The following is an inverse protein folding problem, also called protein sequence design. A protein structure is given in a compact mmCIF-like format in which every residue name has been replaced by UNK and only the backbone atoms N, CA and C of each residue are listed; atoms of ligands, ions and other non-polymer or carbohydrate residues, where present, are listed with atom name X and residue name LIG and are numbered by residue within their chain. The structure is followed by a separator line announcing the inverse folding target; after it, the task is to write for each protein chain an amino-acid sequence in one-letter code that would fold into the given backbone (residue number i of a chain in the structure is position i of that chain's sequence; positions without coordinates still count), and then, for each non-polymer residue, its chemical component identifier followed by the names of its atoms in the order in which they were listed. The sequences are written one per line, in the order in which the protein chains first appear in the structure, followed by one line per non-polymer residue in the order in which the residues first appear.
data_IF_805155441689
#
_entry.id   IF_805155441689
#
_cell.length_a   1.000
_cell.length_b   1.000
_cell.length_c   1.000
_cell.angle_alpha   90.00
_cell.angle_beta   90.00
_cell.angle_gamma   90.00
#
_symmetry.space_group_name_H-M   'P 1'
#
loop_
_entity.id
_entity.type
_entity.pdbx_description
1 polymer ?
#
# COMPACT_ATOMS: atom_id res chain seq x y z
N UNK A 1 -31.02 -19.99 -1.13
CA UNK A 1 -31.43 -19.38 0.75
C UNK A 1 -30.91 -17.79 0.04
N UNK A 2 -31.54 -17.18 0.44
CA UNK A 2 -31.52 -15.67 0.60
C UNK A 2 -31.36 -15.21 2.56
N UNK A 3 -30.24 -14.47 2.61
CA UNK A 3 -30.41 -13.85 4.17
C UNK A 3 -30.64 -12.16 3.80
N UNK A 4 -31.51 -11.75 5.02
CA UNK A 4 -31.45 -10.07 5.16
C UNK A 4 -31.23 -9.71 6.49
N UNK A 5 -30.67 -8.64 7.00
CA UNK A 5 -30.65 -8.24 8.33
C UNK A 5 -30.91 -6.65 8.22
N UNK A 6 -30.44 -6.51 9.77
CA UNK A 6 -30.58 -4.89 10.00
C UNK A 6 -32.13 -4.26 10.06
N UNK A 7 -32.96 -5.58 10.47
CA UNK A 7 -34.22 -4.92 10.60
C UNK A 7 -34.71 -4.69 11.90
N UNK A 8 -35.74 -4.21 11.98
CA UNK A 8 -36.00 -3.46 13.31
C UNK A 8 -37.05 -4.78 14.13
N UNK A 9 -36.66 -5.96 15.81
CA UNK A 9 -37.40 -7.00 15.79
C UNK A 9 -36.47 -7.22 16.80
N UNK A 10 -37.19 -8.93 17.27
CA UNK A 10 -36.34 -10.19 17.83
C UNK A 10 -35.23 -10.91 17.56
N UNK A 11 -34.47 -10.10 16.14
CA UNK A 11 -33.71 -10.71 15.06
C UNK A 11 -32.30 -10.36 15.17
N UNK A 12 -31.62 -11.12 16.44
CA UNK A 12 -29.68 -11.36 16.69
C UNK A 12 -29.10 -11.24 15.48
N UNK A 13 -28.21 -10.26 15.43
CA UNK A 13 -27.19 -10.07 14.90
C UNK A 13 -25.86 -10.18 14.94
N UNK A 14 -24.88 -11.45 14.61
CA UNK A 14 -23.63 -11.89 15.32
C UNK A 14 -22.61 -11.17 14.23
N UNK A 15 -21.45 -12.15 14.29
CA UNK A 15 -20.34 -11.69 13.96
C UNK A 15 -20.15 -11.93 12.46
N UNK A 16 -20.78 -12.65 12.02
CA UNK A 16 -20.82 -13.31 11.08
C UNK A 16 -22.00 -12.34 9.97
N UNK A 17 -23.13 -11.57 10.47
CA UNK A 17 -23.51 -10.49 9.81
C UNK A 17 -22.84 -9.15 9.36
N UNK A 18 -22.23 -8.99 10.29
CA UNK A 18 -21.58 -7.53 10.48
C UNK A 18 -20.41 -7.69 9.59
N UNK A 19 -19.61 -9.18 9.85
CA UNK A 19 -18.20 -8.82 8.69
C UNK A 19 -18.79 -9.41 7.12
N UNK A 20 -20.04 -10.25 6.82
CA UNK A 20 -20.45 -10.03 5.51
C UNK A 20 -20.60 -8.94 5.09
N UNK A 21 -21.83 -7.52 5.87
CA UNK A 21 -21.87 -6.53 5.76
C UNK A 21 -20.70 -5.68 5.09
N UNK A 22 -19.45 -5.21 6.20
CA UNK A 22 -18.23 -5.01 5.89
C UNK A 22 -17.45 -5.67 4.87
N UNK A 23 -17.11 -6.67 4.90
CA UNK A 23 -16.67 -7.03 3.55
C UNK A 23 -17.36 -7.14 2.36
N UNK A 24 -18.49 -6.70 2.00
CA UNK A 24 -19.07 -6.41 0.75
C UNK A 24 -19.13 -4.98 0.65
N UNK A 25 -19.15 -4.29 1.54
CA UNK A 25 -18.57 -2.51 1.08
C UNK A 25 -17.00 -2.32 0.88
N UNK A 26 -16.36 -3.09 1.83
CA UNK A 26 -15.17 -2.33 1.68
C UNK A 26 -13.96 -3.18 1.73
N UNK A 27 -12.69 -2.53 0.68
CA UNK A 27 -11.33 -3.54 0.60
C UNK A 27 -10.81 -3.39 1.76
N UNK A 28 -9.98 -4.50 2.17
CA UNK A 28 -8.89 -4.91 2.88
C UNK A 28 -8.29 -3.98 3.19
N UNK A 29 -7.50 -3.31 3.71
CA UNK A 29 -6.50 -2.55 3.98
C UNK A 29 -6.72 -1.65 5.40
N UNK A 30 -5.75 -0.74 5.50
CA UNK A 30 -5.51 0.19 6.71
C UNK A 30 -6.13 1.65 5.93
N UNK A 31 -6.23 2.19 7.47
CA UNK A 31 -6.95 3.54 6.99
C UNK A 31 -6.06 4.66 7.18
N UNK A 32 -6.31 5.89 6.46
CA UNK A 32 -5.80 7.10 6.14
C UNK A 32 -6.00 8.34 7.20
N UNK A 33 -5.40 8.75 7.94
CA UNK A 33 -5.64 9.74 8.53
C UNK A 33 -5.86 10.93 8.37
N UNK A 34 -5.81 12.02 9.19
CA UNK A 34 -6.89 13.40 9.37
C UNK A 34 -5.73 14.24 8.38
N UNK A 35 -4.64 13.74 7.93
CA UNK A 35 -3.58 14.65 7.27
C UNK A 35 -3.11 13.58 5.87
N UNK A 36 -4.14 12.83 5.47
CA UNK A 36 -4.22 12.32 4.46
C UNK A 36 -2.99 10.60 4.49
N UNK A 37 -2.18 10.29 5.56
CA UNK A 37 -1.23 9.53 5.46
C UNK A 37 -1.50 8.22 5.97
N UNK A 38 -1.42 7.06 5.51
CA UNK A 38 -1.87 5.81 5.90
C UNK A 38 -1.59 5.40 7.55
N UNK A 39 -1.97 5.04 8.15
CA UNK A 39 -1.69 4.84 9.57
C UNK A 39 -1.17 3.45 9.59
N UNK A 40 -0.70 2.50 10.75
CA UNK A 40 -0.21 1.19 11.24
C UNK A 40 1.36 1.14 10.41
N UNK A 41 1.97 2.76 10.43
CA UNK A 41 3.15 2.62 9.65
C UNK A 41 4.38 1.68 10.45
N UNK A 42 5.37 1.70 9.91
CA UNK A 42 6.19 0.10 10.67
C UNK A 42 7.66 1.62 10.39
N UNK A 43 8.76 0.96 11.36
CA UNK A 43 10.08 1.75 11.92
C UNK A 43 10.88 0.64 12.74
N UNK A 44 11.77 1.01 12.28
CA UNK A 44 12.58 0.66 13.13
C UNK A 44 13.55 1.06 14.43
N UNK A 45 13.36 0.45 15.43
CA UNK A 45 14.22 1.30 16.49
C UNK A 45 15.00 0.14 17.43
N UNK A 46 16.34 0.34 17.76
CA UNK A 46 16.94 -0.68 18.48
C UNK A 46 16.68 -2.40 18.24
N UNK A 47 17.07 -2.64 16.93
CA UNK A 47 16.77 -4.08 16.38
C UNK A 47 15.63 -4.45 16.64
N UNK A 48 14.67 -3.46 16.99
CA UNK A 48 12.89 -4.06 17.03
C UNK A 48 12.11 -3.39 15.89
N UNK A 49 11.36 -3.85 15.39
CA UNK A 49 9.92 -3.22 14.45
C UNK A 49 8.59 -2.83 15.26
N UNK A 50 8.25 -1.29 14.96
CA UNK A 50 7.44 -1.10 15.82
C UNK A 50 6.06 -0.90 14.62
N UNK A 51 5.53 -1.04 15.18
CA UNK A 51 3.90 -0.94 14.57
C UNK A 51 3.06 0.50 14.77
N UNK A 52 3.02 1.83 14.22
CA UNK A 52 2.00 2.89 15.16
C UNK A 52 0.81 2.27 15.43
N UNK A 53 0.22 3.25 15.76
CA UNK A 53 -1.05 3.41 15.95
C UNK A 53 -1.62 3.40 14.72
N UNK A 54 -3.20 2.89 14.76
CA UNK A 54 -4.22 2.51 13.55
C UNK A 54 -4.97 2.04 13.56
N UNK A 55 -5.74 2.34 12.11
CA UNK A 55 -6.93 1.28 11.97
C UNK A 55 -6.68 0.39 10.62
N UNK A 56 -7.11 -0.74 10.56
CA UNK A 56 -7.23 -1.57 9.20
C UNK A 56 -8.70 -2.48 9.44
N UNK A 57 -9.19 -2.84 8.11
CA UNK A 57 -10.08 -3.71 7.65
C UNK A 57 -9.37 -4.84 7.09
N UNK A 58 -9.95 -6.09 7.61
CA UNK A 58 -9.23 -6.93 7.17
C UNK A 58 -10.24 -8.61 6.92
N UNK A 59 -11.13 -8.61 5.64
CA UNK A 59 -11.84 -9.15 5.33
C UNK A 59 -13.20 -8.61 6.43
N UNK A 60 -13.46 -7.66 6.10
CA UNK A 60 -14.78 -7.49 6.89
C UNK A 60 -14.81 -7.67 8.82
N UNK A 61 -13.51 -7.85 9.42
CA UNK A 61 -13.18 -7.89 10.35
C UNK A 61 -12.33 -6.18 10.65
N UNK A 62 -12.57 -5.91 11.93
CA UNK A 62 -11.41 -4.49 12.22
C UNK A 62 -10.01 -4.60 13.25
N UNK A 63 -9.12 -4.10 12.83
CA UNK A 63 -8.37 -4.48 13.72
C UNK A 63 -8.01 -2.45 14.32
N UNK A 64 -7.72 -2.26 15.57
CA UNK A 64 -7.17 -1.01 16.22
C UNK A 64 -6.07 -1.40 17.02
N UNK A 65 -5.15 -0.70 16.42
CA UNK A 65 -3.75 -0.50 17.72
C UNK A 65 -3.83 1.04 18.08
N UNK A 66 -3.87 0.95 19.44
CA UNK A 66 -4.03 2.07 20.13
C UNK A 66 -3.05 2.67 20.84
N UNK A 67 -1.76 1.81 20.49
CA UNK A 67 -0.71 2.37 21.39
C UNK A 67 0.43 1.18 20.34
N UNK A 68 1.56 1.82 19.97
CA UNK A 68 2.98 1.08 18.93
C UNK A 68 2.60 -0.06 19.87
N UNK A 69 2.78 -1.50 18.15
CA UNK A 69 3.44 -2.54 18.90
C UNK A 69 5.13 -2.84 18.34
N UNK A 70 5.23 -3.75 19.08
CA UNK A 70 7.07 -3.95 18.66
C UNK A 70 6.90 -5.46 18.50
N UNK A 71 8.14 -5.90 17.57
CA UNK A 71 8.16 -7.15 16.90
C UNK A 71 9.77 -7.12 16.96
N UNK A 72 9.89 -8.93 17.25
CA UNK A 72 11.15 -8.66 17.36
C UNK A 72 12.30 -9.31 16.31
N UNK A 73 13.17 -8.62 16.14
CA UNK A 73 13.80 -9.64 14.60
C UNK A 73 15.07 -10.34 15.37
N UNK A 74 15.36 -11.70 14.58
CA UNK A 74 16.54 -12.09 14.45
C UNK A 74 17.84 -12.41 13.30
N UNK A 75 18.49 -11.74 13.15
CA UNK A 75 19.28 -12.19 11.97
C UNK A 75 19.83 -13.43 11.74
N UNK A 76 20.06 -14.11 10.79
CA UNK A 76 20.41 -15.10 10.41
C UNK A 76 21.94 -14.83 9.84
N UNK A 77 22.77 -16.02 10.75
CA UNK A 77 24.32 -14.99 10.79
C UNK A 77 25.35 -15.79 9.35
N UNK A 78 24.49 -16.22 8.35
CA UNK A 78 25.42 -16.87 7.29
C UNK A 78 24.56 -16.06 6.12
N UNK A 79 23.17 -16.18 5.85
CA UNK A 79 22.74 -15.28 4.80
C UNK A 79 21.69 -14.08 4.89
N UNK A 80 21.45 -12.93 4.25
CA UNK A 80 20.64 -12.18 4.15
C UNK A 80 18.94 -12.72 4.38
N UNK A 81 18.01 -12.40 4.21
CA UNK A 81 16.87 -12.67 4.53
C UNK A 81 16.01 -11.28 3.72
N UNK A 82 14.56 -11.85 3.64
CA UNK A 82 13.64 -10.83 3.63
C UNK A 82 12.75 -11.53 4.45
N UNK A 83 12.42 -10.29 5.23
CA UNK A 83 10.58 -10.72 5.91
C UNK A 83 9.25 -9.91 5.47
N UNK A 84 8.18 -9.88 6.23
CA UNK A 84 7.44 -9.16 6.03
C UNK A 84 7.06 -8.75 7.41
N UNK A 85 6.30 -7.10 7.83
CA UNK A 85 5.54 -6.80 8.63
C UNK A 85 3.85 -7.07 8.24
N UNK A 86 3.22 -7.95 8.80
CA UNK A 86 2.02 -8.30 8.24
C UNK A 86 0.93 -7.80 9.64
N UNK A 87 -0.37 -7.34 9.16
CA UNK A 87 -1.39 -7.70 9.41
C UNK A 87 -2.37 -8.96 9.63
N UNK A 88 -2.36 -10.32 10.45
CA UNK A 88 -2.86 -11.64 10.18
C UNK A 88 -4.04 -11.63 10.93
N UNK A 89 -5.44 -12.17 10.09
CA UNK A 89 -6.46 -12.26 10.91
C UNK A 89 -6.32 -13.54 10.93
N UNK A 90 -6.84 -14.32 12.02
CA UNK A 90 -6.92 -15.41 12.52
C UNK A 90 -8.39 -15.98 12.75
N UNK A 91 -9.40 -16.54 12.04
CA UNK A 91 -10.33 -16.57 11.73
C UNK A 91 -10.92 -17.36 13.19
N UNK A 92 -10.08 -18.29 13.57
CA UNK A 92 -9.73 -19.77 14.03
C UNK A 92 -9.86 -19.41 16.18
N UNK A 93 -8.69 -18.41 16.02
CA UNK A 93 -8.23 -17.76 16.74
C UNK A 93 -9.12 -16.50 17.54
N UNK A 94 -9.93 -16.01 16.40
CA UNK A 94 -10.77 -14.74 16.59
C UNK A 94 -9.84 -13.35 16.69
N UNK A 95 -8.80 -12.79 15.93
CA UNK A 95 -8.48 -12.07 16.11
C UNK A 95 -7.39 -11.59 14.99
N UNK A 96 -7.17 -10.08 14.64
CA UNK A 96 -5.95 -9.84 13.89
C UNK A 96 -4.64 -9.18 14.83
N UNK A 97 -3.57 -9.28 14.39
CA UNK A 97 -2.87 -9.51 14.89
C UNK A 97 -1.38 -9.21 13.92
N UNK A 98 -0.75 -7.87 14.34
CA UNK A 98 0.79 -7.67 13.69
C UNK A 98 1.44 -8.62 14.22
N UNK A 99 2.32 -9.40 12.63
CA UNK A 99 2.78 -10.31 13.03
C UNK A 99 4.41 -10.24 12.04
N UNK A 100 5.73 -10.53 12.79
CA UNK A 100 6.66 -10.36 11.63
C UNK A 100 6.90 -12.08 11.01
N UNK A 101 6.28 -12.25 9.80
CA UNK A 101 6.37 -13.27 8.61
C UNK A 101 7.86 -13.61 8.15
N UNK A 102 8.70 -14.22 8.84
CA UNK A 102 10.23 -14.79 8.30
C UNK A 102 9.94 -15.29 7.37
N UNK A 103 10.91 -15.03 6.27
CA UNK A 103 11.52 -15.56 5.24
C UNK A 103 12.48 -16.29 5.36
N UNK A 104 12.78 -16.93 4.05
CA UNK A 104 13.70 -17.52 4.11
C UNK A 104 15.05 -17.49 3.64
N UNK A 105 16.45 -17.49 4.95
CA UNK A 105 17.68 -17.21 4.52
C UNK A 105 18.32 -17.64 3.62
N UNK A 106 18.85 -16.96 2.24
CA UNK A 106 19.59 -17.66 1.03
C UNK A 106 20.19 -16.21 0.94
N UNK A 107 21.22 -16.87 -0.28
CA UNK A 107 22.31 -16.02 -1.43
C UNK A 107 21.29 -14.75 -2.26
N UNK A 108 20.08 -15.15 -2.49
CA UNK A 108 19.25 -13.99 -3.12
C UNK A 108 17.67 -14.18 -2.45
N UNK A 109 17.54 -13.44 -1.26
CA UNK A 109 15.95 -14.02 -0.51
C UNK A 109 14.86 -13.15 -0.92
N UNK A 110 14.11 -14.08 -1.27
CA UNK A 110 12.62 -13.61 -1.57
C UNK A 110 11.80 -13.21 -0.55
N UNK A 111 10.41 -12.46 -0.90
CA UNK A 111 9.73 -12.26 0.71
C UNK A 111 8.87 -12.97 0.50
N UNK A 112 8.45 -13.31 1.86
CA UNK A 112 7.23 -14.87 2.10
C UNK A 112 6.05 -14.38 1.69
N UNK A 113 5.36 -15.18 0.92
CA UNK A 113 4.09 -15.50 0.08
C UNK A 113 2.92 -14.78 1.76
N UNK A 114 2.07 -13.82 1.24
CA UNK A 114 1.05 -13.47 1.80
C UNK A 114 -0.23 -15.28 2.34
N UNK A 115 -0.43 -15.52 3.13
CA UNK A 115 -1.73 -16.74 3.32
C UNK A 115 -2.74 -16.04 2.85
N UNK A 116 -3.75 -16.01 2.05
CA UNK A 116 -4.85 -16.00 1.95
C UNK A 116 -6.29 -16.96 1.58
N UNK A 117 -6.45 -17.60 2.55
CA UNK A 117 -7.28 -18.61 2.83
C UNK A 117 -8.45 -18.18 3.70
N UNK A 118 -9.49 -18.92 3.51
CA UNK A 118 -10.96 -18.87 3.99
C UNK A 118 -10.60 -18.85 5.63
N UNK A 119 -9.20 -19.64 6.45
CA UNK A 119 -9.35 -19.38 8.13
C UNK A 119 -8.24 -18.02 7.99
N UNK A 120 -7.33 -17.96 7.19
CA UNK A 120 -6.00 -17.29 7.75
C UNK A 120 -6.17 -15.98 6.34
N UNK A 121 -5.76 -14.79 7.01
CA UNK A 121 -6.06 -13.83 5.64
C UNK A 121 -4.90 -12.90 6.50
N UNK A 122 -3.76 -12.21 5.47
CA UNK A 122 -2.81 -11.68 5.48
C UNK A 122 -2.71 -10.32 4.55
N UNK A 123 -2.42 -9.19 4.96
CA UNK A 123 -2.10 -8.05 4.46
C UNK A 123 -0.50 -7.21 4.85
N UNK A 124 0.27 -6.82 3.74
CA UNK A 124 1.45 -6.48 4.30
C UNK A 124 1.96 -5.02 4.53
N UNK A 125 1.49 -4.74 5.93
CA UNK A 125 2.57 -3.45 6.02
C UNK A 125 3.95 -2.50 5.38
N UNK A 126 4.93 -3.55 5.06
CA UNK A 126 6.35 -3.59 4.98
C UNK A 126 7.01 -5.26 4.62
N UNK A 127 7.87 -4.93 3.36
CA UNK A 127 9.03 -5.66 3.69
C UNK A 127 9.87 -5.13 4.50
N UNK A 128 10.59 -6.20 4.94
CA UNK A 128 11.79 -5.90 5.82
C UNK A 128 13.59 -6.77 5.81
N UNK A 129 14.41 -6.58 4.87
CA UNK A 129 15.40 -6.63 4.72
C UNK A 129 16.28 -6.61 5.79
N UNK A 130 16.74 -7.78 6.09
CA UNK A 130 17.71 -8.26 6.88
C UNK A 130 19.01 -8.56 6.36
N UNK A 131 20.23 -8.29 6.38
CA UNK A 131 21.45 -9.04 5.79
C UNK A 131 22.15 -8.98 7.32
N UNK A 132 23.24 -10.60 6.72
CA UNK A 132 23.76 -11.15 7.74
C UNK A 132 24.66 -10.29 8.61
N UNK A 133 24.73 -9.24 8.26
CA UNK A 133 25.54 -8.39 9.71
C UNK A 133 24.41 -7.53 10.08
N UNK A 134 23.20 -8.05 10.11
CA UNK A 134 21.91 -7.58 11.34
C UNK A 134 21.60 -5.95 10.85
N UNK A 135 21.92 -5.33 9.49
CA UNK A 135 21.59 -4.38 9.24
C UNK A 135 20.15 -4.57 8.68
N UNK A 136 18.87 -3.88 9.02
CA UNK A 136 17.56 -3.51 8.70
C UNK A 136 17.53 -2.48 8.18
N UNK A 137 16.78 -3.23 6.59
CA UNK A 137 16.08 -2.29 6.09
C UNK A 137 14.36 -1.90 5.90
N UNK A 138 13.35 -1.04 5.99
CA UNK A 138 11.66 -1.34 5.57
C UNK A 138 11.65 -0.67 4.16
N UNK A 139 10.81 -1.85 3.67
CA UNK A 139 9.77 -1.24 2.49
C UNK A 139 8.50 -1.07 2.21
N UNK A 140 8.24 0.45 2.50
CA UNK A 140 6.72 0.02 2.70
C UNK A 140 5.64 -0.43 1.82
N UNK A 141 4.38 -1.56 1.77
CA UNK A 141 3.70 -1.77 1.46
C UNK A 141 2.75 -1.80 1.27
N UNK A 142 2.44 -0.61 2.12
CA UNK A 142 0.70 -0.35 2.54
C UNK A 142 0.16 0.11 1.13
N UNK A 143 0.89 0.93 0.23
CA UNK A 143 0.69 1.76 -0.80
C UNK A 143 0.26 0.75 -1.79
N UNK A 144 0.83 -0.32 -1.58
CA UNK A 144 0.28 -1.84 -2.56
C UNK A 144 -0.95 -2.54 -2.61
N UNK A 145 -1.90 -1.93 -3.33
CA UNK A 145 -3.31 -2.47 -3.26
C UNK A 145 -3.14 -4.13 -3.11
N UNK A 146 -2.68 -5.03 -4.43
CA UNK A 146 -2.13 -6.47 -4.32
C UNK A 146 -1.60 -7.28 -2.92
N UNK A 147 -1.47 -6.24 -1.86
CA UNK A 147 -0.86 -6.56 -0.67
C UNK A 147 -1.29 -6.17 0.51
N UNK A 148 -1.82 -5.00 0.67
CA UNK A 148 -2.75 -4.45 1.63
C UNK A 148 -3.07 -2.84 0.73
N UNK A 149 -2.97 -1.87 0.37
CA UNK A 149 -3.87 -0.67 -0.18
C UNK A 149 -4.25 -0.15 1.24
N UNK A 150 -5.23 1.33 0.88
CA UNK A 150 -6.19 2.09 1.55
C UNK A 150 -7.28 1.01 1.70
N UNK A 151 -8.11 1.16 2.91
CA UNK A 151 -9.79 0.84 2.84
C UNK A 151 -10.63 1.54 1.80
N UNK A 152 -11.23 1.63 1.25
CA UNK A 152 -11.81 1.64 0.24
C UNK A 152 -13.16 0.82 -0.27
N UNK A 153 -14.24 1.78 -0.29
CA UNK A 153 -15.32 0.96 -0.88
C UNK A 153 -14.99 -0.12 -2.07
N UNK A 154 -15.37 -1.16 -2.52
CA UNK A 154 -15.30 -1.89 -3.30
C UNK A 154 -15.99 -1.69 -4.93
N UNK A 155 -17.10 -1.32 -4.82
CA UNK A 155 -18.07 -0.70 -5.73
C UNK A 155 -17.65 0.90 -5.86
N UNK A 156 -16.46 1.04 -5.98
CA UNK A 156 -16.43 2.35 -6.84
C UNK A 156 -15.93 2.07 -8.43
N UNK A 157 -16.64 0.88 -8.71
CA UNK A 157 -16.16 0.48 -10.57
C UNK A 157 -15.87 1.83 -11.49
N UNK A 158 -17.44 2.98 -11.51
CA UNK A 158 -17.23 4.23 -12.54
C UNK A 158 -16.13 4.89 -11.70
N UNK A 159 -15.85 5.31 -10.79
CA UNK A 159 -14.66 6.40 -10.23
C UNK A 159 -13.36 5.68 -10.66
N UNK A 160 -13.12 4.00 -10.83
CA UNK A 160 -12.04 3.14 -11.14
C UNK A 160 -12.05 3.36 -12.64
N UNK A 161 -13.04 3.26 -13.16
CA UNK A 161 -13.29 3.39 -14.97
C UNK A 161 -12.90 4.52 -15.21
N UNK A 162 -13.35 6.10 -14.97
CA UNK A 162 -13.32 7.23 -15.06
C UNK A 162 -11.64 7.49 -14.82
N UNK A 163 -10.87 6.84 -14.19
CA UNK A 163 -9.12 7.47 -13.38
C UNK A 163 -8.49 6.47 -14.46
N UNK A 164 -9.10 4.90 -14.43
CA UNK A 164 -8.12 4.34 -15.46
C UNK A 164 -8.20 4.74 -17.06
N UNK A 165 -9.45 5.80 -17.83
CA UNK A 165 -9.46 6.63 -18.60
C UNK A 165 -8.62 8.21 -19.14
N UNK A 166 -9.12 8.66 -17.29
CA UNK A 166 -8.21 9.81 -17.85
C UNK A 166 -6.69 9.63 -17.84
N UNK A 167 -5.71 8.81 -16.99
CA UNK A 167 -4.44 8.12 -17.25
C UNK A 167 -4.67 7.71 -18.63
N UNK A 168 -5.29 6.70 -19.28
CA UNK A 168 -4.72 6.45 -20.35
C UNK A 168 -5.05 7.77 -21.41
N UNK A 169 -5.87 8.64 -21.47
CA UNK A 169 -6.04 9.96 -21.81
C UNK A 169 -4.63 10.93 -21.67
N UNK A 170 -4.93 11.10 -20.31
CA UNK A 170 -2.81 11.59 -19.97
C UNK A 170 -1.86 11.37 -20.92
N UNK A 171 -1.75 9.68 -20.65
CA UNK A 171 -0.83 8.79 -21.19
C UNK A 171 -0.45 9.43 -22.67
N UNK A 172 -1.47 9.09 -23.52
CA UNK A 172 -1.94 9.57 -24.92
C UNK A 172 -1.19 10.86 -24.93
N UNK A 173 -2.43 11.79 -24.66
CA UNK A 173 -1.53 13.48 -24.97
C UNK A 173 -0.18 13.52 -24.94
N UNK A 174 0.17 13.00 -23.51
CA UNK A 174 1.63 13.36 -23.27
C UNK A 174 2.50 12.74 -24.17
N UNK A 175 2.49 11.68 -24.57
CA UNK A 175 3.31 10.78 -25.14
C UNK A 175 3.15 11.61 -26.64
N UNK A 176 2.39 12.15 -27.21
CA UNK A 176 1.62 12.94 -28.72
C UNK A 176 2.12 14.22 -28.23
N UNK A 177 2.50 15.09 -27.20
CA UNK A 177 3.43 15.68 -27.02
C UNK A 177 4.53 15.77 -27.08
N UNK A 178 5.27 15.17 -26.21
CA UNK A 178 6.64 14.31 -26.73
C UNK A 178 7.26 14.06 -28.20
N UNK A 179 6.18 13.31 -29.08
CA UNK A 179 6.50 13.08 -29.99
C UNK A 179 6.85 14.04 -31.07
N UNK A 180 5.67 15.29 -31.34
CA UNK A 180 5.34 16.37 -31.75
C UNK A 180 6.12 17.56 -31.84
N UNK A 181 7.31 17.30 -30.71
CA UNK A 181 7.95 18.31 -30.36
C UNK A 181 7.53 19.63 -29.93
N UNK A 182 6.31 19.92 -29.99
CA UNK A 182 5.41 21.20 -29.41
C UNK A 182 5.58 21.82 -28.23
N UNK A 183 6.80 21.13 -27.25
CA UNK A 183 7.04 21.79 -25.96
C UNK A 183 8.05 23.38 -26.96
N UNK A 184 7.56 24.33 -26.61
CA UNK A 184 8.21 25.46 -26.92
C UNK A 184 9.13 25.68 -25.66
N UNK A 185 10.62 25.47 -26.29
CA UNK A 185 11.57 25.71 -25.98
C UNK A 185 12.07 26.78 -25.80
N UNK A 186 12.59 26.82 -24.43
CA UNK A 186 12.77 28.61 -23.96
C UNK A 186 14.64 28.62 -23.60
N UNK A 187 15.02 29.42 -24.48
CA UNK A 187 16.47 29.43 -24.37
C UNK A 187 16.97 30.39 -23.58
N UNK A 188 17.60 30.35 -22.68
CA UNK A 188 17.94 32.21 -21.39
C UNK A 188 19.39 31.77 -21.67
N UNK A 189 19.72 32.75 -22.20
CA UNK A 189 21.10 32.85 -22.19
C UNK A 189 21.11 34.59 -23.43
N UNK A 190 22.79 34.86 -23.07
CA UNK A 190 23.03 36.59 -23.46
C UNK A 190 23.09 36.89 -25.00
N UNK A 191 23.11 35.81 -25.89
CA UNK A 191 23.59 35.64 -27.44
C UNK A 191 22.17 35.07 -27.37
N UNK A 192 21.87 35.07 -29.02
CA UNK A 192 20.14 34.66 -30.24
C UNK A 192 20.98 32.92 -30.02
N UNK A 193 19.79 32.43 -29.58
CA UNK A 193 20.30 30.90 -30.04
C UNK A 193 20.26 30.69 -31.43
N UNK A 194 21.36 29.93 -31.78
CA UNK A 194 21.94 29.26 -33.20
C UNK A 194 21.98 27.75 -33.51
N UNK A 195 21.32 27.75 -35.10
CA UNK A 195 21.35 26.11 -35.54
C UNK A 195 19.93 25.94 -35.84
N UNK A 196 19.46 24.58 -35.61
CA UNK A 196 17.73 24.65 -35.94
C UNK A 196 17.50 24.47 -34.87
N UNK A 197 16.27 25.97 -34.78
CA UNK A 197 15.01 26.32 -33.75
C UNK A 197 14.04 25.75 -33.94
N UNK A 198 13.64 25.07 -32.80
CA UNK A 198 11.94 24.59 -33.60
C UNK A 198 11.33 25.81 -33.51
N UNK A 199 10.20 26.00 -34.66
CA UNK A 199 9.43 26.78 -34.76
C UNK A 199 8.44 27.32 -33.31
N UNK A 200 8.36 28.46 -33.11
CA UNK A 200 7.93 28.78 -31.85
C UNK A 200 8.30 28.66 -30.45
N UNK A 201 9.56 28.32 -30.37
CA UNK A 201 10.59 28.33 -29.06
C UNK A 201 10.87 29.75 -28.74
N UNK A 202 10.97 29.98 -27.75
CA UNK A 202 11.08 31.70 -27.00
C UNK A 202 12.20 31.62 -26.30
N UNK A 203 12.81 33.24 -26.99
CA UNK A 203 14.30 33.10 -26.19
C UNK A 203 14.27 34.75 -25.13
N UNK A 204 14.61 34.55 -24.52
CA UNK A 204 15.02 35.15 -23.52
C UNK A 204 16.30 35.53 -23.10
N UNK A 205 17.05 36.83 -23.47
CA UNK A 205 18.35 36.94 -23.55
C UNK A 205 18.58 37.77 -22.22
N UNK A 206 19.53 37.39 -21.81
CA UNK A 206 20.27 37.64 -20.15
C UNK A 206 21.11 39.17 -20.76
N UNK A 207 21.37 39.97 -19.64
CA UNK A 207 21.43 40.91 -19.77
C UNK A 207 22.49 41.42 -18.70
#
# INVERSE_FOLDING_TARGET
MYTSGFFDGDAEYGQEEFNRYFDNIYESGVSIDANGDMTCTTSVSDGLIAVSEGFAIVKGFYFYNGSPTTLSITADANYSRVDRVILRLDVNAGKIEPVLKAGTPASAPEPPALTRTAAVWEISLARVQITKAGVITLQDERFNAEVCGAIRPKNLTEFKAMTEEFEKEFNTWFDEKIASQTWRTVYIQGNEPSGDIARGSIWIQEL
#
